data_IF_404266447044
#
_entry.id   IF_404266447044
#
_cell.length_a   1.000
_cell.length_b   1.000
_cell.length_c   1.000
_cell.angle_alpha   90.00
_cell.angle_beta   90.00
_cell.angle_gamma   90.00
#
_symmetry.space_group_name_H-M   'P 1'
#
loop_
_entity.id
_entity.type
_entity.pdbx_description
1 polymer ?
#
# COMPACT_ATOMS: atom_id res chain seq x y z
N UNK A 1 -21.50 0.19 -6.07
CA UNK A 1 -21.91 0.14 -4.21
C UNK A 1 -21.57 1.51 -4.02
N UNK A 2 -22.51 2.19 -3.37
CA UNK A 2 -22.71 3.52 -3.08
C UNK A 2 -21.10 3.44 -1.85
N UNK A 3 -20.68 4.10 -1.99
CA UNK A 3 -19.81 4.58 -0.54
C UNK A 3 -19.89 5.67 -0.20
N UNK A 4 -20.22 4.70 1.42
CA UNK A 4 -20.43 5.73 2.46
C UNK A 4 -19.35 6.31 2.58
N UNK A 5 -18.96 7.78 2.53
CA UNK A 5 -18.56 8.40 2.96
C UNK A 5 -18.51 8.64 4.33
N UNK A 6 -17.90 7.75 4.65
CA UNK A 6 -17.50 8.13 6.58
C UNK A 6 -16.98 9.70 6.73
N UNK A 7 -17.55 10.42 7.61
CA UNK A 7 -16.80 11.72 7.54
C UNK A 7 -16.04 11.91 8.36
N UNK A 8 -14.28 11.53 8.37
CA UNK A 8 -13.52 11.30 9.47
C UNK A 8 -12.92 12.82 10.07
N UNK A 9 -13.26 13.48 9.74
CA UNK A 9 -12.76 14.62 9.62
C UNK A 9 -12.89 15.04 11.59
N UNK A 10 -12.02 15.33 11.91
CA UNK A 10 -12.51 15.41 13.65
C UNK A 10 -13.45 16.88 13.96
N UNK A 11 -14.29 16.96 14.32
CA UNK A 11 -15.70 17.83 14.83
C UNK A 11 -15.64 18.20 16.03
N UNK A 12 -15.66 19.32 16.29
CA UNK A 12 -16.26 20.48 17.50
C UNK A 12 -16.52 19.06 18.31
N UNK A 13 -16.22 18.67 19.50
CA UNK A 13 -16.87 18.75 20.54
C UNK A 13 -17.13 19.54 21.00
N UNK A 14 -18.64 19.32 21.97
CA UNK A 14 -19.49 20.76 22.58
C UNK A 14 -19.27 20.82 23.54
N UNK A 15 -18.40 20.00 24.33
CA UNK A 15 -18.17 19.95 25.51
C UNK A 15 -16.41 20.44 25.78
N UNK A 16 -15.65 21.16 25.03
CA UNK A 16 -14.67 21.36 24.80
C UNK A 16 -14.61 22.65 26.11
N UNK A 17 -13.46 22.85 27.23
CA UNK A 17 -13.19 23.60 27.76
C UNK A 17 -12.37 24.23 27.89
N UNK A 18 -11.76 25.48 26.48
CA UNK A 18 -10.68 26.21 26.28
C UNK A 18 -10.71 27.53 26.64
N UNK A 19 -9.61 27.95 26.11
CA UNK A 19 -9.52 29.20 26.13
C UNK A 19 -9.71 29.90 24.29
N UNK A 20 -10.94 31.05 24.47
CA UNK A 20 -10.57 31.57 23.03
C UNK A 20 -9.12 32.15 22.78
N UNK A 21 -8.93 31.61 21.39
CA UNK A 21 -7.51 32.64 21.36
C UNK A 21 -7.58 32.78 19.25
N UNK A 22 -6.80 33.82 19.11
CA UNK A 22 -6.87 34.22 17.69
C UNK A 22 -5.88 32.75 16.81
N UNK A 23 -6.27 32.20 15.64
CA UNK A 23 -4.80 31.08 15.06
C UNK A 23 -4.42 32.62 14.38
N UNK A 24 -3.19 32.66 14.01
CA UNK A 24 -2.18 33.22 13.38
C UNK A 24 -1.20 32.17 12.79
N UNK A 25 -0.72 32.00 11.54
CA UNK A 25 0.32 31.26 11.15
C UNK A 25 1.48 31.72 10.50
N UNK A 26 2.38 31.03 11.00
CA UNK A 26 4.06 31.36 10.52
C UNK A 26 4.29 30.00 9.91
N UNK A 27 5.58 30.48 9.38
CA UNK A 27 6.52 29.45 8.42
C UNK A 27 7.64 28.84 9.38
N UNK A 28 8.07 27.53 9.11
CA UNK A 28 9.01 27.06 9.44
C UNK A 28 9.66 26.73 11.61
N UNK A 29 8.65 26.31 11.68
CA UNK A 29 8.87 25.79 13.25
C UNK A 29 8.30 24.35 13.46
N UNK A 30 7.83 23.53 12.16
CA UNK A 30 7.84 21.80 12.17
C UNK A 30 6.66 21.12 12.85
N UNK A 31 5.99 21.78 12.29
CA UNK A 31 4.13 20.80 12.91
C UNK A 31 3.99 21.03 14.14
N UNK A 32 4.35 22.48 14.83
CA UNK A 32 3.78 22.49 16.08
C UNK A 32 3.33 23.94 16.31
N UNK A 33 2.65 24.23 17.42
CA UNK A 33 2.13 25.49 17.66
C UNK A 33 2.71 26.48 18.84
N UNK A 34 2.81 27.54 18.55
CA UNK A 34 3.94 28.50 19.53
C UNK A 34 2.65 29.08 20.07
N UNK A 35 3.10 29.48 22.12
CA UNK A 35 2.21 30.34 22.87
C UNK A 35 2.45 30.98 23.83
N UNK A 36 2.48 32.14 24.58
CA UNK A 36 3.43 32.99 25.32
C UNK A 36 2.89 32.29 26.31
N UNK A 37 3.65 32.91 27.72
CA UNK A 37 3.45 31.89 28.66
C UNK A 37 2.51 32.37 29.50
N UNK A 38 2.03 33.41 29.33
CA UNK A 38 0.72 34.31 30.00
C UNK A 38 -0.29 32.99 29.91
N UNK A 39 -0.89 33.26 28.58
CA UNK A 39 -1.73 31.84 28.09
C UNK A 39 -1.65 30.66 28.55
N UNK A 40 -0.20 29.87 28.29
CA UNK A 40 0.17 28.70 28.42
C UNK A 40 -0.56 28.58 29.91
N UNK A 41 -0.25 29.37 30.89
CA UNK A 41 -0.61 29.00 32.20
C UNK A 41 -1.89 29.42 32.55
N UNK A 42 -2.41 29.74 32.10
CA UNK A 42 -3.92 30.00 31.96
C UNK A 42 -4.58 28.32 31.84
N UNK A 43 -4.06 27.84 30.58
CA UNK A 43 -4.64 26.54 30.03
C UNK A 43 -3.83 25.66 30.56
N UNK A 44 -2.71 25.83 32.01
CA UNK A 44 -2.18 24.70 32.27
C UNK A 44 -1.34 23.92 31.68
N UNK A 45 -1.11 24.56 29.98
CA UNK A 45 0.74 24.07 29.13
C UNK A 45 2.30 24.31 29.76
N UNK A 46 2.60 23.30 29.64
CA UNK A 46 3.99 23.55 29.95
C UNK A 46 4.81 22.97 28.65
N UNK A 47 5.97 23.16 28.09
CA UNK A 47 6.48 22.98 27.11
C UNK A 47 6.78 21.87 27.00
N UNK A 48 6.13 21.28 25.44
CA UNK A 48 6.09 19.79 25.32
C UNK A 48 4.62 19.63 25.20
N UNK A 49 3.81 20.46 25.94
CA UNK A 49 2.28 20.03 25.67
C UNK A 49 1.50 19.55 24.52
N UNK A 50 0.78 19.25 24.54
CA UNK A 50 -0.97 18.44 23.72
C UNK A 50 -1.64 19.56 23.93
N UNK A 51 -2.31 20.23 22.42
CA UNK A 51 -3.69 20.73 22.55
C UNK A 51 -4.42 20.26 21.57
N UNK A 52 -5.50 20.72 21.85
CA UNK A 52 -6.57 20.60 20.31
C UNK A 52 -7.00 21.84 20.38
N UNK A 53 -6.78 22.11 18.91
CA UNK A 53 -7.56 23.56 18.49
C UNK A 53 -9.19 23.34 17.83
N UNK A 54 -9.84 23.89 18.01
CA UNK A 54 -10.94 24.02 17.33
C UNK A 54 -11.15 24.84 16.68
N UNK A 55 -11.30 25.18 15.16
CA UNK A 55 -11.56 26.68 14.57
C UNK A 55 -13.17 26.91 14.52
N UNK A 56 -13.77 28.31 15.07
CA UNK A 56 -15.04 28.28 14.96
C UNK A 56 -15.94 28.41 14.35
N UNK A 57 -15.30 28.61 12.91
CA UNK A 57 -16.00 28.96 11.73
C UNK A 57 -16.14 27.39 10.84
N UNK A 58 -15.36 26.80 10.97
CA UNK A 58 -15.03 25.71 9.86
C UNK A 58 -15.56 24.62 10.69
N UNK A 59 -15.57 24.29 12.04
CA UNK A 59 -15.51 23.26 12.78
C UNK A 59 -14.61 22.04 13.01
N UNK A 60 -13.61 22.52 11.93
CA UNK A 60 -12.72 21.65 12.49
C UNK A 60 -11.69 21.59 13.51
N UNK A 61 -10.91 20.32 13.43
CA UNK A 61 -10.17 20.29 15.19
C UNK A 61 -8.74 20.00 14.72
N UNK A 62 -8.05 20.00 14.70
CA UNK A 62 -6.19 19.12 15.01
C UNK A 62 -5.98 19.36 16.54
N UNK A 63 -4.88 18.33 16.40
CA UNK A 63 -4.00 18.32 17.78
C UNK A 63 -2.64 18.72 17.00
N UNK A 64 -1.69 19.44 18.28
CA UNK A 64 -0.26 19.76 17.82
C UNK A 64 0.45 19.89 19.46
N UNK A 65 2.00 20.06 19.36
CA UNK A 65 2.59 20.61 20.22
C UNK A 65 2.63 21.59 20.45
N UNK A 66 3.06 22.29 21.83
CA UNK A 66 2.81 23.23 22.17
C UNK A 66 4.21 23.69 22.12
N UNK A 67 5.31 24.91 21.91
CA UNK A 67 6.36 25.58 21.90
C UNK A 67 5.89 26.80 22.99
N UNK A 68 6.67 27.24 24.04
CA UNK A 68 6.55 28.36 24.81
C UNK A 68 7.30 29.75 23.87
N UNK A 69 6.63 30.51 23.64
CA UNK A 69 7.52 32.00 22.76
C UNK A 69 6.78 33.17 23.39
N UNK A 70 7.88 34.47 24.11
CA UNK A 70 7.73 35.53 24.69
C UNK A 70 6.75 36.42 23.11
N UNK A 71 7.61 36.07 22.08
CA UNK A 71 6.82 37.07 21.27
C UNK A 71 5.32 36.73 20.66
N UNK A 72 5.07 36.22 21.47
CA UNK A 72 3.75 35.67 20.82
C UNK A 72 2.60 36.42 21.70
N UNK A 73 1.18 37.49 21.06
CA UNK A 73 0.85 37.88 21.27
C UNK A 73 0.06 36.93 22.69
N UNK A 74 -0.79 38.12 23.17
CA UNK A 74 -1.83 37.96 24.15
C UNK A 74 -3.17 37.07 23.17
N UNK A 75 -3.82 35.99 24.16
CA UNK A 75 -4.87 35.14 23.12
C UNK A 75 -4.52 35.10 21.72
N UNK A 76 -3.03 34.82 21.47
CA UNK A 76 -2.91 34.52 20.33
C UNK A 76 -1.97 32.81 20.71
N UNK A 77 -2.11 31.84 19.08
CA UNK A 77 -2.06 30.66 19.31
C UNK A 77 -0.90 30.94 17.97
N UNK A 78 -0.24 30.93 17.22
CA UNK A 78 0.85 31.14 16.17
C UNK A 78 0.98 29.37 15.95
N UNK A 79 0.37 28.89 15.07
CA UNK A 79 0.58 27.61 14.15
C UNK A 79 1.72 27.85 13.10
N UNK A 80 2.49 26.43 13.15
CA UNK A 80 3.50 26.00 11.59
C UNK A 80 2.58 26.23 10.69
N UNK A 81 2.60 27.17 9.63
CA UNK A 81 1.37 27.68 8.06
C UNK A 81 0.71 25.96 7.67
N UNK A 82 2.32 25.29 7.53
CA UNK A 82 2.15 24.18 7.00
C UNK A 82 1.23 22.87 7.01
N UNK A 83 0.86 23.24 8.76
CA UNK A 83 0.03 22.04 9.73
C UNK A 83 -0.96 22.57 9.51
N UNK A 84 -1.23 23.69 9.72
CA UNK A 84 -2.58 24.96 9.71
C UNK A 84 -2.99 24.58 7.94
N UNK A 85 -2.59 24.86 7.19
CA UNK A 85 -3.18 24.90 5.82
C UNK A 85 -3.29 23.58 5.25
N UNK A 86 -2.53 22.42 5.21
CA UNK A 86 -2.68 20.95 5.14
C UNK A 86 -4.22 20.24 5.83
N UNK A 87 -4.53 21.06 7.16
CA UNK A 87 -5.73 20.59 7.89
C UNK A 87 -7.14 21.41 7.29
N UNK A 88 -6.63 22.38 6.27
CA UNK A 88 -7.93 23.27 5.88
C UNK A 88 -7.96 24.72 6.92
N UNK A 89 -7.32 24.57 7.93
CA UNK A 89 -7.13 25.67 8.82
C UNK A 89 -7.24 27.18 8.16
N UNK A 90 -7.77 28.43 8.85
CA UNK A 90 -7.83 29.56 8.54
C UNK A 90 -7.27 30.51 9.82
N UNK A 91 -6.74 31.64 9.79
CA UNK A 91 -6.24 32.67 10.77
C UNK A 91 -7.75 32.58 11.01
N UNK A 92 -7.86 33.03 12.06
CA UNK A 92 -9.13 33.57 13.22
C UNK A 92 -9.73 32.97 14.47
N UNK A 93 -10.39 32.91 14.93
CA UNK A 93 -10.82 32.36 16.23
C UNK A 93 -10.99 30.91 16.24
N UNK A 94 -10.10 30.51 17.35
CA UNK A 94 -10.53 29.43 17.92
C UNK A 94 -10.47 28.98 19.14
N UNK A 95 -11.02 27.70 19.39
CA UNK A 95 -10.98 27.17 20.94
C UNK A 95 -9.95 26.54 21.27
N UNK A 96 -8.97 26.78 21.96
CA UNK A 96 -7.57 26.17 22.39
C UNK A 96 -7.69 25.43 23.89
N UNK A 97 -8.00 23.79 23.77
CA UNK A 97 -8.15 22.89 25.04
C UNK A 97 -6.37 22.21 25.55
N UNK A 98 -6.24 21.90 26.52
CA UNK A 98 -5.06 21.07 27.06
C UNK A 98 -5.70 19.61 26.39
N UNK A 99 -4.93 18.99 25.92
CA UNK A 99 -5.05 17.51 25.75
C UNK A 99 -4.32 16.55 26.86
N UNK A 100 -5.01 16.25 28.13
CA UNK A 100 -4.64 15.75 29.11
C UNK A 100 -4.64 14.17 28.91
N UNK A 101 -5.34 13.43 27.65
CA UNK A 101 -5.46 12.19 28.11
C UNK A 101 -4.30 11.50 27.68
N UNK A 102 -3.85 10.48 27.54
CA UNK A 102 -2.84 9.22 27.43
C UNK A 102 -3.15 9.42 25.82
N UNK A 103 -1.66 9.22 24.99
CA UNK A 103 -1.71 9.23 24.16
C UNK A 103 -1.84 7.21 23.41
N UNK A 104 -2.16 6.85 22.50
CA UNK A 104 -2.72 6.07 21.75
C UNK A 104 -1.42 4.98 21.23
N UNK A 105 -0.71 3.94 21.44
CA UNK A 105 0.19 3.17 21.15
C UNK A 105 0.09 2.83 20.04
N UNK A 106 0.65 3.10 19.18
CA UNK A 106 0.41 2.65 17.76
C UNK A 106 1.72 1.57 17.24
N UNK A 107 1.26 0.40 16.70
CA UNK A 107 1.67 -1.03 16.52
C UNK A 107 1.91 -0.67 14.72
N UNK A 108 1.04 0.05 14.03
CA UNK A 108 1.13 -0.10 12.05
C UNK A 108 0.33 1.60 11.95
N UNK A 109 1.07 1.80 10.94
CA UNK A 109 0.54 2.97 10.04
C UNK A 109 0.71 2.88 9.12
N UNK A 110 -0.25 3.44 8.02
CA UNK A 110 0.02 3.45 6.52
C UNK A 110 -0.62 4.67 6.36
N UNK A 111 0.82 5.34 5.13
CA UNK A 111 0.48 6.60 5.15
C UNK A 111 0.73 6.66 3.40
N UNK A 112 -0.43 7.60 3.37
CA UNK A 112 -0.57 8.04 1.74
C UNK A 112 0.10 9.00 1.67
N UNK A 113 0.73 8.74 0.34
CA UNK A 113 2.00 10.04 -0.29
C UNK A 113 0.84 10.83 -1.58
N UNK A 114 1.01 12.18 -1.49
CA UNK A 114 0.59 12.75 -2.56
C UNK A 114 1.50 13.69 -3.12
N UNK A 115 2.20 13.79 -4.40
CA UNK A 115 2.90 15.10 -4.85
C UNK A 115 2.30 16.14 -4.89
N UNK A 116 2.65 17.68 -4.61
CA UNK A 116 2.43 18.93 -4.39
C UNK A 116 2.07 19.21 -6.05
N UNK A 117 2.55 18.71 -6.93
CA UNK A 117 2.61 19.42 -8.52
C UNK A 117 1.57 19.05 -9.07
N UNK A 118 0.51 17.46 -8.77
CA UNK A 118 -0.63 17.23 -8.60
C UNK A 118 -0.63 15.87 -9.64
N UNK A 119 -1.27 15.05 -10.25
CA UNK A 119 -1.93 13.36 -10.04
C UNK A 119 -1.38 12.90 -11.03
N UNK A 120 -0.05 13.52 -11.99
CA UNK A 120 0.69 12.69 -12.94
C UNK A 120 0.77 11.23 -12.48
N UNK A 121 0.64 10.25 -12.95
CA UNK A 121 1.07 8.18 -12.94
C UNK A 121 2.91 8.84 -13.16
N UNK A 122 3.22 9.54 -13.46
CA UNK A 122 4.79 9.82 -14.16
C UNK A 122 5.43 10.48 -12.54
N UNK A 123 5.01 11.40 -12.01
CA UNK A 123 5.50 12.44 -10.79
C UNK A 123 4.86 11.54 -9.59
N UNK A 124 4.20 10.78 -9.29
CA UNK A 124 3.46 9.94 -8.90
C UNK A 124 4.62 8.81 -8.43
N UNK A 125 5.19 7.83 -9.23
CA UNK A 125 6.02 6.72 -9.59
C UNK A 125 7.46 7.39 -9.14
N UNK A 126 8.13 8.60 -9.78
CA UNK A 126 8.76 8.93 -9.41
C UNK A 126 8.81 9.04 -7.71
N UNK A 127 8.25 10.19 -7.17
CA UNK A 127 8.18 10.71 -5.57
C UNK A 127 8.13 9.43 -4.79
N UNK A 128 7.32 8.41 -5.47
CA UNK A 128 7.04 7.03 -4.62
C UNK A 128 8.73 5.99 -4.57
N UNK A 129 9.06 6.58 -5.96
CA UNK A 129 10.39 5.85 -6.03
C UNK A 129 11.77 6.54 -5.04
N UNK A 130 11.68 8.00 -5.27
CA UNK A 130 12.05 8.85 -3.86
C UNK A 130 12.19 8.30 -2.85
N UNK A 131 10.83 8.77 -2.40
CA UNK A 131 10.85 8.39 -0.69
C UNK A 131 11.95 6.99 -0.61
N UNK A 132 11.42 5.65 -1.48
CA UNK A 132 11.82 4.42 -1.17
C UNK A 132 13.47 4.49 -0.80
N UNK A 133 14.03 5.06 -1.57
CA UNK A 133 15.53 5.52 -1.44
C UNK A 133 15.76 6.26 -0.57
N UNK A 134 14.97 6.70 -0.11
CA UNK A 134 15.88 8.40 1.08
C UNK A 134 14.90 7.53 2.43
N UNK A 135 14.83 6.37 2.47
CA UNK A 135 13.73 5.69 3.63
C UNK A 135 13.82 6.25 4.93
N UNK A 136 15.22 6.65 5.37
CA UNK A 136 15.77 7.12 6.54
C UNK A 136 15.38 8.89 7.02
N UNK A 137 15.41 9.60 6.12
CA UNK A 137 14.72 10.61 6.15
C UNK A 137 13.63 10.73 6.44
N UNK A 138 12.27 9.95 5.74
CA UNK A 138 10.99 9.48 6.07
C UNK A 138 10.97 8.83 7.51
N UNK A 139 11.50 8.29 7.81
CA UNK A 139 11.79 7.49 9.15
C UNK A 139 11.88 8.93 10.28
N UNK A 140 13.40 9.75 9.79
CA UNK A 140 13.45 11.16 11.14
C UNK A 140 12.59 11.68 10.73
N UNK A 141 11.44 12.12 9.45
CA UNK A 141 10.58 13.17 9.23
C UNK A 141 9.26 12.58 9.86
N UNK A 142 8.83 10.86 10.13
CA UNK A 142 7.50 10.78 10.73
C UNK A 142 7.96 10.48 12.57
N UNK A 143 9.09 10.18 12.48
CA UNK A 143 9.18 10.63 14.34
C UNK A 143 9.23 11.58 14.96
N UNK A 144 8.52 11.16 16.05
CA UNK A 144 7.99 12.66 16.84
C UNK A 144 6.52 13.07 16.46
N UNK A 145 5.86 12.85 15.11
CA UNK A 145 4.61 13.56 14.87
C UNK A 145 3.61 12.72 15.34
N UNK A 146 3.04 14.04 16.01
CA UNK A 146 1.15 13.65 16.80
C UNK A 146 0.29 13.68 15.53
N UNK A 147 -0.07 12.47 15.67
CA UNK A 147 -0.90 12.14 14.29
C UNK A 147 -2.82 11.50 15.43
N UNK A 148 -3.69 11.55 14.48
CA UNK A 148 -5.50 11.68 14.80
C UNK A 148 -5.73 11.26 12.95
N UNK A 149 -7.21 11.01 13.42
CA UNK A 149 -8.51 10.99 12.16
C UNK A 149 -7.93 11.83 11.06
N UNK A 150 -7.25 11.41 9.77
CA UNK A 150 -6.94 12.08 8.84
C UNK A 150 -6.00 13.00 8.94
N UNK A 151 -5.03 13.13 9.85
CA UNK A 151 -3.89 14.03 9.94
C UNK A 151 -2.86 13.90 8.70
N UNK A 152 -3.21 15.44 8.18
CA UNK A 152 -2.25 15.73 7.20
C UNK A 152 -0.65 16.19 7.66
N UNK A 153 0.84 16.65 6.89
CA UNK A 153 1.67 16.97 7.05
C UNK A 153 2.27 17.01 5.19
N UNK A 154 2.98 17.93 5.80
CA UNK A 154 3.69 19.16 4.42
C UNK A 154 5.14 18.83 4.71
N UNK A 155 5.97 17.61 3.84
CA UNK A 155 7.05 17.45 3.58
C UNK A 155 8.19 18.43 2.80
N UNK A 156 8.16 19.14 2.76
CA UNK A 156 8.75 20.42 1.65
C UNK A 156 9.93 19.98 0.97
N UNK A 157 11.08 19.02 1.97
CA UNK A 157 12.25 19.00 1.45
C UNK A 157 11.88 18.04 0.07
N UNK A 158 11.03 17.31 -0.19
CA UNK A 158 9.96 16.56 -0.77
C UNK A 158 9.30 16.82 -1.63
N UNK A 159 8.59 18.08 -1.71
CA UNK A 159 7.61 18.28 -2.81
C UNK A 159 6.39 17.39 -2.61
N UNK A 160 6.22 16.65 -0.98
CA UNK A 160 5.08 15.84 -0.93
C UNK A 160 4.26 16.17 0.27
N UNK A 161 3.18 15.60 0.38
CA UNK A 161 1.87 16.15 1.30
C UNK A 161 1.84 14.37 1.79
N UNK A 162 1.76 13.83 3.17
CA UNK A 162 2.11 12.55 3.75
C UNK A 162 0.51 12.94 4.48
N UNK A 163 -0.29 11.84 4.05
CA UNK A 163 -1.74 11.72 4.84
C UNK A 163 -1.77 10.30 5.92
N UNK A 164 -2.17 10.66 6.94
CA UNK A 164 -2.34 9.66 7.84
C UNK A 164 -3.95 8.29 6.86
N UNK A 165 -3.44 7.35 6.93
CA UNK A 165 -4.66 6.54 6.30
C UNK A 165 -5.04 5.70 7.01
N UNK A 166 -4.47 5.01 7.61
CA UNK A 166 -5.05 4.05 8.62
C UNK A 166 -4.23 3.74 9.39
N UNK A 167 -4.31 3.21 10.76
CA UNK A 167 -3.39 2.96 12.05
C UNK A 167 -3.97 2.11 12.71
N UNK A 168 -2.79 1.13 13.19
CA UNK A 168 -3.47 -0.11 14.29
C UNK A 168 -2.67 -0.08 15.82
N UNK A 169 -3.39 0.53 16.25
CA UNK A 169 -5.08 0.07 16.81
C UNK A 169 -5.56 1.35 15.65
N UNK A 170 -6.79 1.50 15.57
CA UNK A 170 -7.58 2.57 14.96
C UNK A 170 -7.48 3.76 15.92
N UNK A 171 -7.00 5.12 15.89
CA UNK A 171 -6.99 6.36 16.66
C UNK A 171 -8.36 6.55 16.55
N UNK A 172 -9.08 6.91 17.72
CA UNK A 172 -10.78 6.97 17.49
C UNK A 172 -10.84 8.43 17.43
N UNK A 173 -11.92 9.41 16.98
CA UNK A 173 -11.66 11.18 16.31
C UNK A 173 -11.33 11.54 18.04
N UNK A 174 -11.42 11.34 19.09
CA UNK A 174 -11.19 12.44 20.32
C UNK A 174 -9.46 11.85 20.92
N UNK A 175 -8.77 10.89 20.58
CA UNK A 175 -7.42 10.77 20.70
C UNK A 175 -6.22 11.14 19.84
N UNK A 176 -5.63 11.10 20.20
CA UNK A 176 -4.24 11.30 19.83
C UNK A 176 -3.50 10.39 19.75
N UNK A 177 -2.12 10.23 18.77
CA UNK A 177 -0.97 9.15 18.97
C UNK A 177 -0.09 9.94 18.73
N UNK A 178 1.52 9.58 19.10
CA UNK A 178 2.54 9.97 18.69
C UNK A 178 3.02 8.99 17.72
N UNK A 179 3.68 8.64 16.28
CA UNK A 179 4.73 8.37 15.70
C UNK A 179 6.12 8.43 16.75
N UNK A 180 5.99 6.90 17.26
CA UNK A 180 7.02 6.70 17.77
C UNK A 180 8.32 5.15 16.47
N UNK A 181 9.02 5.62 15.56
CA UNK A 181 9.44 4.90 14.61
C UNK A 181 9.81 3.46 15.24
N UNK A 182 10.73 3.37 16.44
CA UNK A 182 11.34 2.46 17.08
C UNK A 182 10.46 1.86 17.90
N UNK A 183 8.97 1.95 17.70
CA UNK A 183 8.35 1.34 18.77
C UNK A 183 6.89 0.92 17.92
N UNK A 184 7.13 1.07 16.62
CA UNK A 184 6.13 0.64 15.50
C UNK A 184 6.82 -0.83 15.19
N UNK A 185 5.85 -1.69 14.43
CA UNK A 185 6.00 -3.14 13.97
C UNK A 185 5.93 -2.95 12.45
N UNK A 186 4.89 -2.06 12.38
CA UNK A 186 4.89 -2.04 10.37
C UNK A 186 4.82 -0.23 10.10
N UNK A 187 5.41 0.43 9.01
CA UNK A 187 4.90 1.54 8.08
C UNK A 187 4.57 1.03 6.81
N UNK A 188 3.84 1.03 6.18
CA UNK A 188 3.04 1.02 5.17
C UNK A 188 3.36 2.50 3.85
N UNK A 189 3.33 2.27 2.88
CA UNK A 189 3.43 3.70 1.91
C UNK A 189 2.77 3.00 0.84
N UNK A 190 1.52 4.11 0.16
CA UNK A 190 0.58 3.97 -0.85
C UNK A 190 0.40 5.56 -1.57
N UNK A 191 -0.21 5.74 -2.45
CA UNK A 191 -0.74 6.71 -2.75
C UNK A 191 -1.98 6.78 -2.22
N UNK A 192 -1.74 8.15 -1.43
CA UNK A 192 -3.06 8.60 -1.02
C UNK A 192 -4.29 9.17 -2.26
N UNK A 193 -3.81 10.23 -3.36
CA UNK A 193 -4.76 9.73 -4.70
C UNK A 193 -4.17 9.75 -5.86
N UNK A 194 -4.90 8.97 -6.93
CA UNK A 194 -4.54 8.97 -8.16
C UNK A 194 -4.05 7.57 -8.36
N UNK A 195 -3.68 7.11 -9.49
CA UNK A 195 -3.32 5.86 -9.71
C UNK A 195 -1.75 5.83 -9.87
N UNK A 196 -1.33 4.76 -9.54
CA UNK A 196 0.26 4.11 -9.96
C UNK A 196 0.26 3.52 -11.02
N UNK A 197 1.19 3.90 -11.87
CA UNK A 197 1.51 3.09 -13.01
C UNK A 197 2.20 2.10 -12.79
N UNK A 198 2.23 1.16 -12.67
CA UNK A 198 3.66 0.21 -12.31
C UNK A 198 3.58 -1.12 -13.21
N UNK A 199 4.44 -1.48 -13.86
CA UNK A 199 4.58 -3.39 -14.44
C UNK A 199 4.26 -4.51 -13.43
N UNK A 200 3.81 -5.33 -14.18
CA UNK A 200 3.69 -6.49 -13.22
C UNK A 200 4.37 -8.20 -13.98
N UNK A 201 5.08 -8.80 -13.01
CA UNK A 201 5.10 -9.81 -13.27
C UNK A 201 4.87 -11.01 -12.24
N UNK A 202 4.16 -11.99 -13.12
CA UNK A 202 3.41 -12.55 -12.25
C UNK A 202 3.91 -14.45 -12.45
N UNK A 203 4.55 -15.01 -11.20
CA UNK A 203 5.38 -16.16 -11.33
C UNK A 203 4.20 -16.81 -10.53
N UNK A 204 4.09 -18.02 -11.24
CA UNK A 204 2.81 -18.85 -11.25
C UNK A 204 3.45 -20.29 -10.74
N UNK A 205 3.29 -20.93 -10.00
CA UNK A 205 3.98 -22.27 -9.40
C UNK A 205 2.48 -23.40 -9.76
N UNK A 206 3.86 -24.05 -10.66
CA UNK A 206 3.39 -25.80 -11.45
C UNK A 206 3.76 -26.78 -10.96
N UNK A 207 3.72 -26.72 -9.71
CA UNK A 207 4.54 -28.04 -8.65
C UNK A 207 3.22 -29.06 -9.17
N UNK A 208 3.59 -30.41 -8.80
CA UNK A 208 2.26 -31.25 -8.42
C UNK A 208 1.24 -31.03 -7.45
N UNK A 209 1.86 -30.66 -6.93
CA UNK A 209 1.08 -29.96 -5.20
C UNK A 209 -0.03 -29.29 -5.80
N UNK A 210 -0.05 -28.65 -6.84
CA UNK A 210 -1.21 -27.44 -7.61
C UNK A 210 -2.29 -28.14 -8.17
N UNK A 211 -1.78 -29.59 -8.14
CA UNK A 211 -3.44 -30.28 -8.66
C UNK A 211 -4.08 -31.00 -7.91
N UNK A 212 -3.90 -30.79 -6.87
CA UNK A 212 -4.94 -30.66 -5.59
C UNK A 212 -6.15 -30.49 -5.32
N UNK A 213 -7.16 -31.00 -5.46
CA UNK A 213 -8.65 -30.02 -5.77
C UNK A 213 -9.13 -30.15 -4.05
N UNK A 214 -8.62 -29.15 -3.39
CA UNK A 214 -8.48 -28.55 -2.11
C UNK A 214 -9.38 -27.22 -2.21
N UNK A 215 -9.15 -26.70 -2.69
CA UNK A 215 -9.15 -25.33 -2.99
C UNK A 215 -10.70 -24.88 -2.93
N UNK A 216 -11.69 -24.73 -2.19
CA UNK A 216 -13.01 -23.78 -2.13
C UNK A 216 -13.12 -23.02 -3.16
N UNK A 217 -14.26 -22.77 -3.68
CA UNK A 217 -15.03 -21.56 -4.41
C UNK A 217 -15.85 -21.03 -3.11
N UNK A 218 -15.52 -19.33 -3.05
CA UNK A 218 -16.35 -19.19 -2.45
C UNK A 218 -16.40 -17.85 -2.99
N UNK A 219 -17.73 -16.98 -3.18
CA UNK A 219 -17.96 -16.24 -4.12
C UNK A 219 -17.80 -15.61 -5.10
N UNK A 220 -18.68 -16.80 -5.91
CA UNK A 220 -19.26 -16.75 -7.28
C UNK A 220 -19.55 -15.66 -7.98
N UNK A 221 -20.31 -14.03 -7.07
CA UNK A 221 -20.20 -12.95 -7.94
C UNK A 221 -18.94 -12.29 -8.68
N UNK A 222 -18.03 -12.60 -8.25
CA UNK A 222 -16.57 -12.39 -8.74
C UNK A 222 -16.37 -12.87 -10.43
N UNK A 223 -16.39 -14.23 -10.68
CA UNK A 223 -16.52 -14.92 -11.61
C UNK A 223 -17.71 -14.68 -12.96
N UNK A 224 -19.02 -14.08 -12.21
CA UNK A 224 -19.82 -13.14 -13.34
C UNK A 224 -19.78 -11.83 -13.27
N UNK A 225 -18.44 -11.29 -12.62
CA UNK A 225 -17.87 -9.45 -12.87
C UNK A 225 -16.80 -10.08 -14.05
N UNK A 226 -15.92 -10.97 -13.93
CA UNK A 226 -15.19 -10.91 -14.98
C UNK A 226 -15.30 -11.38 -16.24
N UNK A 227 -16.90 -12.41 -16.25
CA UNK A 227 -17.19 -12.69 -17.80
C UNK A 227 -17.83 -11.09 -18.01
N UNK A 228 -18.08 -10.54 -17.44
CA UNK A 228 -18.63 -9.02 -18.20
C UNK A 228 -17.37 -8.73 -19.07
N UNK A 229 -15.85 -8.56 -18.66
CA UNK A 229 -15.26 -7.73 -19.03
C UNK A 229 -14.85 -8.95 -20.60
N UNK A 230 -14.90 -9.55 -20.94
CA UNK A 230 -15.08 -10.50 -22.14
C UNK A 230 -16.06 -10.19 -23.28
N UNK A 231 -15.04 -9.99 -24.26
CA UNK A 231 -15.76 -9.40 -26.11
C UNK A 231 -17.10 -10.87 -25.61
N UNK A 232 -18.10 -10.42 -26.69
CA UNK A 232 -19.83 -11.27 -26.15
C UNK A 232 -19.22 -12.57 -27.30
N UNK A 233 -19.48 -13.67 -26.71
CA UNK A 233 -19.48 -14.99 -27.83
C UNK A 233 -17.86 -15.64 -26.78
N UNK A 234 -16.88 -14.83 -26.30
CA UNK A 234 -15.73 -15.73 -26.00
C UNK A 234 -16.29 -16.08 -24.67
N UNK A 235 -16.22 -17.61 -24.66
CA UNK A 235 -16.09 -18.08 -23.31
C UNK A 235 -14.90 -19.18 -23.02
N UNK A 236 -14.54 -18.57 -21.65
CA UNK A 236 -13.33 -19.35 -21.33
C UNK A 236 -13.71 -20.52 -20.46
N UNK A 237 -13.95 -21.77 -21.00
CA UNK A 237 -14.36 -23.26 -21.04
C UNK A 237 -13.40 -23.64 -19.19
N UNK A 238 -12.57 -23.13 -19.03
CA UNK A 238 -12.40 -22.69 -17.65
C UNK A 238 -12.68 -22.46 -16.83
N UNK A 239 -13.77 -21.41 -16.82
CA UNK A 239 -14.68 -20.77 -15.95
C UNK A 239 -16.05 -21.75 -15.80
N UNK A 240 -16.48 -22.92 -16.96
CA UNK A 240 -17.51 -23.11 -17.07
C UNK A 240 -18.05 -24.53 -15.82
N UNK A 241 -18.77 -24.47 -15.20
CA UNK A 241 -19.09 -25.26 -14.65
C UNK A 241 -18.60 -25.15 -12.89
N UNK A 242 -18.10 -24.22 -12.72
CA UNK A 242 -17.67 -23.66 -11.23
C UNK A 242 -19.13 -23.20 -10.68
N UNK A 243 -18.95 -24.10 -9.21
CA UNK A 243 -20.09 -23.76 -8.36
C UNK A 243 -19.69 -23.34 -7.04
N UNK A 244 -20.59 -22.05 -6.16
CA UNK A 244 -20.35 -22.26 -4.78
C UNK A 244 -20.15 -23.08 -4.03
N UNK A 245 -19.00 -23.64 -3.10
CA UNK A 245 -18.60 -24.78 -2.32
C UNK A 245 -18.18 -26.29 -3.18
N UNK A 246 -17.65 -25.44 -4.39
CA UNK A 246 -16.86 -26.71 -5.00
C UNK A 246 -15.72 -26.74 -4.48
N UNK A 247 -14.62 -27.66 -4.69
CA UNK A 247 -13.78 -27.82 -4.07
C UNK A 247 -12.90 -28.08 -5.70
N UNK A 248 -12.06 -26.95 -6.15
CA UNK A 248 -11.47 -26.91 -7.37
C UNK A 248 -9.83 -27.11 -7.03
N UNK A 249 -9.46 -27.34 -8.43
CA UNK A 249 -7.85 -27.90 -7.86
C UNK A 249 -6.99 -25.83 -7.94
N UNK A 250 -5.79 -25.85 -7.05
CA UNK A 250 -5.24 -24.88 -6.25
C UNK A 250 -4.86 -24.58 -7.77
N UNK A 251 -4.21 -24.92 -8.54
CA UNK A 251 -4.05 -24.48 -10.11
C UNK A 251 -4.86 -23.92 -10.71
N UNK A 252 -6.57 -24.20 -10.67
CA UNK A 252 -7.46 -23.64 -11.48
C UNK A 252 -8.01 -22.78 -10.72
N UNK A 253 -7.48 -22.27 -9.80
CA UNK A 253 -7.67 -20.79 -8.66
C UNK A 253 -7.13 -19.99 -8.62
N UNK A 254 -5.56 -20.40 -9.17
CA UNK A 254 -4.50 -19.81 -9.69
C UNK A 254 -4.74 -18.80 -10.53
N UNK A 255 -4.84 -19.71 -11.88
CA UNK A 255 -5.35 -19.39 -13.11
C UNK A 255 -6.04 -18.10 -13.39
N UNK A 256 -7.54 -18.43 -12.45
CA UNK A 256 -8.98 -17.36 -12.12
C UNK A 256 -8.38 -15.99 -11.90
N UNK A 257 -7.39 -16.11 -10.97
CA UNK A 257 -6.77 -14.56 -10.08
C UNK A 257 -5.60 -14.18 -10.98
N UNK A 258 -4.67 -14.95 -11.87
CA UNK A 258 -4.84 -14.59 -13.36
C UNK A 258 -5.55 -13.67 -13.94
N UNK A 259 -6.69 -14.02 -13.73
CA UNK A 259 -7.38 -13.65 -15.19
C UNK A 259 -8.47 -12.76 -14.54
N UNK A 260 -8.48 -11.93 -13.41
CA UNK A 260 -8.86 -11.54 -12.91
C UNK A 260 -7.88 -10.22 -12.73
N UNK A 261 -6.75 -10.36 -12.55
CA UNK A 261 -5.76 -9.30 -12.49
C UNK A 261 -5.67 -8.67 -14.05
N UNK A 262 -5.28 -9.46 -14.60
CA UNK A 262 -5.48 -9.22 -16.25
C UNK A 262 -6.63 -8.06 -16.77
N UNK A 263 -7.66 -8.71 -16.17
CA UNK A 263 -8.84 -7.83 -16.57
C UNK A 263 -9.26 -6.62 -16.06
N UNK A 264 -8.24 -6.39 -14.84
CA UNK A 264 -8.13 -5.25 -14.06
C UNK A 264 -7.13 -4.28 -14.59
N UNK A 265 -5.85 -4.60 -14.30
CA UNK A 265 -5.15 -4.07 -15.23
C UNK A 265 -5.25 -3.54 -16.79
N UNK A 266 -6.34 -4.06 -17.47
CA UNK A 266 -6.53 -3.92 -18.87
C UNK A 266 -8.11 -2.80 -18.94
N UNK A 267 -8.71 -3.08 -17.69
CA UNK A 267 -9.96 -1.95 -17.51
C UNK A 267 -9.38 -0.50 -17.05
N UNK A 268 -7.95 -0.44 -16.51
CA UNK A 268 -7.34 0.65 -16.29
C UNK A 268 -7.01 1.21 -17.49
N UNK A 269 -6.38 0.51 -18.51
CA UNK A 269 -5.74 0.98 -19.53
C UNK A 269 -4.29 1.45 -19.86
N UNK A 270 -3.63 2.07 -19.11
CA UNK A 270 -2.88 2.82 -18.62
C UNK A 270 -1.35 2.31 -19.10
N UNK A 271 -1.37 1.46 -20.11
CA UNK A 271 -0.28 0.73 -20.84
C UNK A 271 0.83 0.07 -19.67
N UNK A 272 0.78 -0.28 -18.79
CA UNK A 272 1.11 -1.31 -17.79
C UNK A 272 1.66 -2.76 -18.49
N UNK A 273 2.84 -3.26 -18.40
CA UNK A 273 3.18 -3.73 -18.91
C UNK A 273 3.35 -5.30 -18.11
N UNK A 274 2.62 -6.57 -18.48
CA UNK A 274 2.15 -7.82 -17.65
C UNK A 274 2.82 -8.53 -18.22
N UNK A 275 3.70 -9.62 -17.20
CA UNK A 275 4.26 -10.66 -17.63
C UNK A 275 3.96 -12.02 -16.89
N UNK A 276 4.06 -13.15 -17.97
CA UNK A 276 3.72 -14.48 -16.82
C UNK A 276 5.18 -15.57 -16.75
N UNK A 277 5.29 -15.58 -15.74
CA UNK A 277 6.65 -16.58 -15.82
C UNK A 277 5.00 -18.00 -14.89
N UNK A 278 5.64 -19.23 -15.54
CA UNK A 278 5.19 -20.47 -15.17
C UNK A 278 6.26 -21.49 -14.61
N UNK A 279 6.61 -22.29 -13.64
CA UNK A 279 7.91 -22.70 -13.49
C UNK A 279 7.38 -23.97 -12.19
N UNK A 280 7.95 -25.03 -11.91
CA UNK A 280 8.04 -26.00 -11.97
C UNK A 280 9.60 -26.53 -11.79
N UNK A 281 10.23 -27.74 -12.90
CA UNK A 281 11.39 -27.40 -12.55
C UNK A 281 11.68 -26.95 -13.85
N UNK A 282 11.61 -26.38 -14.87
CA UNK A 282 12.01 -24.84 -15.60
C UNK A 282 10.62 -23.64 -15.08
N UNK A 283 11.59 -22.68 -15.76
CA UNK A 283 10.78 -21.54 -15.48
C UNK A 283 10.35 -21.21 -16.90
N UNK A 284 9.37 -20.78 -17.38
CA UNK A 284 8.77 -20.10 -18.89
C UNK A 284 8.16 -19.21 -18.80
N UNK A 285 8.75 -18.26 -19.50
CA UNK A 285 7.83 -16.77 -20.03
C UNK A 285 6.64 -17.39 -21.14
N UNK A 286 5.74 -16.76 -20.83
CA UNK A 286 4.56 -16.90 -21.84
C UNK A 286 5.18 -15.60 -22.58
N UNK A 287 4.86 -16.07 -24.15
CA UNK A 287 4.80 -15.24 -24.88
C UNK A 287 3.78 -14.62 -25.60
N UNK A 288 2.99 -13.92 -26.50
CA UNK A 288 2.18 -13.57 -26.44
C UNK A 288 2.49 -12.67 -27.82
N UNK A 289 1.68 -13.12 -28.73
CA UNK A 289 2.39 -12.86 -30.21
C UNK A 289 4.04 -12.63 -30.30
N UNK A 290 4.70 -12.78 -30.05
CA UNK A 290 6.49 -13.17 -29.80
C UNK A 290 6.80 -11.90 -28.60
N UNK A 291 6.14 -11.20 -28.11
CA UNK A 291 6.26 -10.57 -26.93
C UNK A 291 6.07 -11.30 -25.39
N UNK A 292 6.99 -10.94 -24.64
CA UNK A 292 6.91 -11.57 -23.24
C UNK A 292 6.16 -10.76 -22.45
N UNK A 293 5.48 -9.93 -23.05
CA UNK A 293 4.49 -9.12 -21.69
C UNK A 293 3.65 -8.90 -22.88
N UNK A 294 1.94 -8.33 -21.86
CA UNK A 294 1.17 -8.02 -22.73
C UNK A 294 1.36 -5.95 -22.50
N UNK A 295 0.26 -5.35 -22.73
CA UNK A 295 0.34 -3.88 -22.93
C UNK A 295 -1.36 -4.15 -21.75
N UNK A 296 -1.47 -3.17 -20.66
CA UNK A 296 -3.27 -3.02 -20.33
C UNK A 296 -3.80 -2.60 -21.30
N UNK A 297 -3.35 -1.18 -22.33
CA UNK A 297 -3.80 -1.14 -23.68
C UNK A 297 -4.98 -1.88 -24.20
N UNK A 298 -4.26 -3.48 -24.87
CA UNK A 298 -4.25 -4.44 -25.61
C UNK A 298 -5.63 -5.06 -25.48
N UNK A 299 -6.78 -4.50 -25.18
CA UNK A 299 -8.26 -5.16 -24.87
C UNK A 299 -8.17 -6.52 -25.48
N UNK A 300 -8.11 -6.53 -26.87
CA UNK A 300 -8.31 -7.88 -28.25
C UNK A 300 -6.99 -8.63 -27.45
N UNK A 301 -5.84 -8.85 -26.44
CA UNK A 301 -5.69 -9.34 -26.36
C UNK A 301 -5.61 -10.46 -25.41
N UNK A 302 -6.73 -10.43 -24.62
CA UNK A 302 -7.36 -10.84 -23.36
C UNK A 302 -6.98 -12.43 -23.83
N UNK A 303 -8.14 -12.72 -24.52
CA UNK A 303 -8.57 -14.22 -24.79
C UNK A 303 -7.38 -15.17 -24.91
N UNK A 304 -6.35 -14.41 -26.16
CA UNK A 304 -5.28 -14.69 -26.21
C UNK A 304 -4.18 -15.29 -25.83
N UNK A 305 -3.70 -14.11 -24.36
CA UNK A 305 -3.34 -14.45 -23.29
C UNK A 305 -3.78 -15.57 -22.87
N UNK A 306 -5.12 -15.58 -22.10
CA UNK A 306 -5.75 -16.72 -22.09
C UNK A 306 -5.72 -18.04 -21.90
N UNK A 307 -6.20 -18.38 -23.47
CA UNK A 307 -5.73 -19.76 -24.39
C UNK A 307 -4.14 -19.85 -24.11
N UNK A 308 -3.33 -18.98 -24.23
CA UNK A 308 -2.26 -19.00 -24.44
C UNK A 308 -1.45 -19.62 -22.88
N UNK A 309 -1.66 -19.17 -22.10
CA UNK A 309 -1.61 -19.62 -20.19
C UNK A 309 -2.29 -20.66 -20.19
N UNK A 310 -3.49 -21.50 -20.81
CA UNK A 310 -3.83 -22.76 -20.57
C UNK A 310 -3.50 -23.60 -21.33
N UNK A 311 -3.33 -23.43 -22.90
CA UNK A 311 -2.14 -24.14 -23.23
C UNK A 311 -0.75 -24.67 -22.90
N UNK A 312 -0.11 -23.51 -22.16
CA UNK A 312 0.96 -23.75 -21.69
C UNK A 312 1.15 -24.45 -20.56
N UNK A 313 0.15 -24.46 -20.02
CA UNK A 313 -0.27 -25.32 -18.86
C UNK A 313 -0.68 -26.98 -18.97
N UNK A 314 -1.14 -26.96 -19.91
CA UNK A 314 -1.71 -28.66 -20.80
C UNK A 314 -0.43 -29.01 -20.91
N UNK A 315 0.41 -28.49 -21.54
CA UNK A 315 1.92 -28.95 -21.57
C UNK A 315 3.05 -28.94 -20.95
N UNK A 316 2.53 -28.52 -19.92
CA UNK A 316 3.49 -28.34 -18.70
C UNK A 316 3.50 -29.96 -18.12
N UNK A 317 5.10 -30.52 -18.00
CA UNK A 317 5.03 -31.63 -16.99
C UNK A 317 5.46 -30.84 -15.33
N UNK A 318 4.38 -31.41 -14.65
CA UNK A 318 4.47 -30.75 -12.86
C UNK A 318 5.70 -31.92 -12.60
N UNK A 319 6.17 -30.52 -12.28
CA UNK A 319 7.42 -31.37 -11.42
C UNK A 319 8.01 -30.74 -9.81
N UNK A 320 9.30 -30.18 -9.15
CA UNK A 320 9.57 -29.91 -7.79
C UNK A 320 9.42 -28.29 -8.53
N UNK A 321 9.64 -27.43 -7.41
CA UNK A 321 9.17 -26.25 -6.86
C UNK A 321 10.56 -25.34 -7.33
N UNK A 322 11.24 -25.60 -8.51
CA UNK A 322 12.45 -24.46 -8.46
C UNK A 322 12.48 -22.80 -8.82
N UNK A 323 12.06 -22.22 -7.62
CA UNK A 323 11.46 -20.86 -8.03
C UNK A 323 12.99 -19.71 -8.24
N UNK A 324 13.87 -20.47 -7.91
CA UNK A 324 15.20 -19.56 -8.08
C UNK A 324 15.22 -19.57 -9.89
N UNK A 325 15.00 -20.35 -10.31
CA UNK A 325 14.87 -19.83 -12.16
C UNK A 325 13.58 -18.84 -12.42
N UNK A 326 12.69 -18.66 -11.75
CA UNK A 326 11.87 -17.79 -11.97
C UNK A 326 11.81 -16.15 -11.22
N UNK A 327 12.65 -16.59 -10.02
CA UNK A 327 13.09 -14.80 -9.83
C UNK A 327 14.38 -14.45 -10.93
N UNK A 328 15.37 -15.26 -11.23
CA UNK A 328 16.23 -15.09 -12.54
C UNK A 328 15.38 -14.79 -13.73
N UNK A 329 14.26 -15.21 -14.38
CA UNK A 329 13.66 -14.78 -15.36
C UNK A 329 13.02 -13.57 -15.13
N UNK A 330 12.56 -13.45 -14.01
CA UNK A 330 11.82 -12.14 -13.41
C UNK A 330 12.89 -10.67 -13.59
N UNK A 331 14.02 -11.01 -12.92
CA UNK A 331 14.90 -9.86 -13.09
C UNK A 331 15.31 -9.68 -14.44
N UNK A 332 15.75 -10.72 -15.32
CA UNK A 332 15.90 -10.58 -16.95
C UNK A 332 14.99 -9.64 -17.47
N UNK A 333 13.55 -10.13 -17.07
CA UNK A 333 12.52 -9.22 -17.72
C UNK A 333 12.73 -8.01 -17.20
N UNK A 334 12.97 -7.49 -16.03
CA UNK A 334 12.65 -6.15 -15.71
C UNK A 334 13.69 -5.17 -16.58
N UNK A 335 15.10 -5.76 -16.57
CA UNK A 335 16.25 -5.03 -17.12
C UNK A 335 15.82 -5.09 -18.65
N UNK A 336 15.15 -6.12 -19.35
CA UNK A 336 14.63 -5.80 -20.85
C UNK A 336 13.67 -4.73 -20.97
N UNK A 337 12.51 -4.77 -20.25
CA UNK A 337 11.54 -3.86 -19.96
C UNK A 337 12.44 -2.40 -19.79
N UNK A 338 12.97 -2.34 -19.41
CA UNK A 338 14.06 -1.01 -18.69
C UNK A 338 13.11 0.03 -18.92
N UNK A 339 12.70 0.39 -17.43
CA UNK A 339 11.77 1.55 -17.19
C UNK A 339 12.06 1.57 -15.56
N UNK A 340 13.17 1.91 -15.55
CA UNK A 340 13.60 2.36 -14.06
C UNK A 340 12.86 3.36 -13.60
N UNK A 341 12.13 4.09 -13.67
CA UNK A 341 11.46 4.99 -13.16
C UNK A 341 9.87 4.37 -13.04
N UNK A 342 9.56 3.54 -12.92
CA UNK A 342 7.87 3.17 -13.45
C UNK A 342 8.64 1.69 -12.26
N UNK A 343 7.41 1.40 -11.09
CA UNK A 343 7.19 0.70 -10.32
C UNK A 343 6.92 -1.04 -10.85
N UNK A 344 7.60 -2.24 -10.46
CA UNK A 344 7.39 -3.20 -10.81
C UNK A 344 6.97 -4.08 -9.96
N UNK A 345 6.02 -4.47 -9.59
CA UNK A 345 5.62 -5.80 -9.13
C UNK A 345 5.77 -7.12 -9.17
N UNK A 346 6.39 -8.05 -8.18
CA UNK A 346 6.68 -9.08 -8.66
C UNK A 346 5.42 -9.91 -8.35
N UNK A 347 4.66 -10.82 -8.29
CA UNK A 347 3.94 -11.83 -7.76
C UNK A 347 3.86 -13.13 -7.60
N UNK A 348 4.56 -13.09 -6.62
CA UNK A 348 4.99 -15.24 -6.77
C UNK A 348 3.85 -15.61 -6.01
N UNK A 349 3.14 -16.83 -6.79
CA UNK A 349 2.29 -17.68 -6.47
C UNK A 349 2.74 -19.38 -6.29
N UNK A 350 2.29 -19.63 -4.87
CA UNK A 350 2.97 -21.25 -4.35
C UNK A 350 1.73 -21.85 -3.81
N UNK A 351 2.53 -23.04 -3.51
CA UNK A 351 1.86 -23.71 -2.26
C UNK A 351 2.89 -24.97 -1.96
N UNK A 352 3.53 -24.46 -1.85
CA UNK A 352 4.99 -25.21 -1.81
C UNK A 352 6.23 -24.76 -0.97
N UNK A 353 6.99 -25.21 -0.56
CA UNK A 353 8.80 -24.70 -0.58
C UNK A 353 9.64 -24.98 -1.48
N UNK A 354 10.36 -23.80 -1.92
CA UNK A 354 10.63 -23.90 -2.84
C UNK A 354 12.10 -24.96 -2.53
N UNK A 355 12.82 -25.85 -3.59
CA UNK A 355 13.72 -27.43 -3.57
C UNK A 355 14.91 -26.27 -3.73
N UNK A 356 15.03 -25.20 -3.59
CA UNK A 356 16.24 -24.12 -3.84
C UNK A 356 16.34 -22.80 -3.10
N UNK A 357 15.59 -22.91 -1.51
CA UNK A 357 15.34 -22.15 -0.83
C UNK A 357 16.52 -21.17 -0.31
N UNK A 358 17.81 -21.11 -0.61
CA UNK A 358 18.81 -20.77 -0.24
C UNK A 358 19.02 -19.47 -1.85
N UNK A 359 19.08 -20.28 -3.02
CA UNK A 359 19.49 -19.17 -4.38
C UNK A 359 18.24 -18.14 -4.04
N UNK A 360 16.94 -18.59 -3.80
CA UNK A 360 15.71 -17.65 -3.76
C UNK A 360 15.80 -16.53 -2.81
N UNK A 361 16.39 -17.18 -1.75
CA UNK A 361 17.07 -15.78 -0.50
C UNK A 361 18.15 -14.37 -1.24
N UNK A 362 18.83 -15.25 -2.04
CA UNK A 362 20.19 -14.55 -2.44
C UNK A 362 19.37 -13.57 -3.40
N UNK A 363 18.43 -14.36 -3.95
CA UNK A 363 17.79 -13.60 -5.20
C UNK A 363 17.13 -12.60 -4.93
N UNK A 364 16.23 -13.01 -3.83
CA UNK A 364 15.29 -12.00 -3.41
C UNK A 364 15.75 -10.88 -2.20
N UNK A 365 17.33 -11.07 -2.17
CA UNK A 365 17.91 -9.81 -1.75
C UNK A 365 18.58 -9.27 -2.17
N UNK A 366 19.08 -9.55 -3.58
CA UNK A 366 19.68 -9.35 -4.59
C UNK A 366 19.11 -8.03 -5.47
N UNK A 367 17.52 -8.37 -5.48
CA UNK A 367 16.32 -7.80 -5.74
C UNK A 367 16.13 -6.48 -4.77
N UNK A 368 15.81 -6.69 -3.54
CA UNK A 368 15.63 -5.42 -2.61
C UNK A 368 16.54 -4.36 -2.73
N UNK A 369 18.28 -4.92 -3.18
CA UNK A 369 19.32 -4.26 -2.69
C UNK A 369 19.72 -3.54 -4.39
N UNK A 370 19.26 -3.75 -5.54
CA UNK A 370 19.69 -3.64 -6.55
C UNK A 370 18.27 -3.01 -7.77
N UNK A 371 17.23 -3.48 -6.89
CA UNK A 371 16.18 -3.11 -8.21
C UNK A 371 15.20 -2.52 -7.27
N UNK A 372 15.42 -1.14 -6.59
CA UNK A 372 14.67 -0.35 -5.93
C UNK A 372 13.31 -0.71 -6.17
N UNK A 373 12.55 0.22 -7.53
CA UNK A 373 11.32 0.13 -8.15
C UNK A 373 10.95 -1.35 -8.11
N UNK A 374 11.59 -2.66 -7.82
CA UNK A 374 10.67 -4.15 -7.59
C UNK A 374 10.32 -3.82 -6.28
N UNK A 375 8.69 -4.45 -6.39
CA UNK A 375 8.29 -4.72 -4.76
C UNK A 375 7.43 -6.29 -5.43
N UNK A 376 8.28 -7.38 -4.61
CA UNK A 376 7.45 -8.71 -4.30
C UNK A 376 6.69 -9.46 -3.39
N UNK A 377 5.43 -9.18 -3.77
CA UNK A 377 4.50 -10.29 -3.01
C UNK A 377 4.82 -11.74 -3.10
N UNK A 378 4.29 -12.93 -2.15
CA UNK A 378 3.67 -13.64 -2.04
C UNK A 378 2.54 -14.23 -1.58
N UNK A 379 2.46 -15.35 -2.42
CA UNK A 379 1.13 -15.39 -2.33
C UNK A 379 0.88 -16.95 -1.92
N UNK A 380 1.06 -17.74 -0.80
CA UNK A 380 0.86 -18.97 -0.36
C UNK A 380 -0.98 -19.22 -0.67
N UNK A 381 -1.08 -20.59 -1.16
CA UNK A 381 -2.02 -21.40 -0.89
C UNK A 381 -2.05 -22.70 -0.55
N UNK A 382 -3.41 -23.28 -0.50
CA UNK A 382 -3.34 -24.75 0.21
C UNK A 382 -2.48 -24.68 1.71
N UNK A 383 -2.15 -25.92 2.00
CA UNK A 383 -1.66 -26.22 3.67
C UNK A 383 -0.01 -25.99 3.63
N UNK A 384 0.44 -25.61 2.80
CA UNK A 384 2.21 -25.60 3.33
C UNK A 384 2.89 -24.90 3.49
N UNK A 385 3.70 -25.23 4.67
CA UNK A 385 4.47 -24.45 5.62
C UNK A 385 5.44 -23.52 5.30
N UNK A 386 5.18 -22.77 4.22
CA UNK A 386 6.25 -21.64 3.75
C UNK A 386 6.57 -20.44 4.40
N UNK A 387 5.27 -19.89 5.25
CA UNK A 387 4.76 -18.45 5.44
C UNK A 387 6.26 -17.92 5.79
N UNK A 388 6.76 -18.57 6.74
CA UNK A 388 7.80 -17.61 7.39
C UNK A 388 9.05 -17.23 6.01
N UNK A 389 9.36 -18.34 4.95
CA UNK A 389 10.40 -17.96 4.26
C UNK A 389 9.11 -16.83 3.24
N UNK A 390 8.33 -16.93 3.02
CA UNK A 390 7.40 -16.27 2.06
C UNK A 390 7.03 -14.88 2.72
N UNK A 391 7.08 -14.63 3.83
CA UNK A 391 7.26 -13.29 4.31
C UNK A 391 8.33 -12.66 4.38
N UNK A 392 9.77 -13.19 4.72
CA UNK A 392 11.04 -13.24 4.76
C UNK A 392 11.64 -11.99 3.08
N UNK A 393 11.34 -13.25 2.24
CA UNK A 393 11.31 -12.87 0.41
C UNK A 393 11.13 -11.61 0.66
N UNK A 394 9.71 -11.13 0.69
CA UNK A 394 8.88 -10.55 0.39
C UNK A 394 9.46 -9.13 1.09
N UNK A 395 9.58 -9.70 1.94
CA UNK A 395 10.20 -8.40 3.23
C UNK A 395 11.59 -7.76 2.59
N UNK A 396 12.82 -7.98 1.65
CA UNK A 396 13.46 -7.97 1.11
C UNK A 396 13.06 -6.73 0.23
N UNK A 397 12.20 -6.79 -0.45
CA UNK A 397 11.33 -5.38 -1.22
C UNK A 397 10.78 -4.53 -0.69
N UNK A 398 10.32 -5.05 0.35
CA UNK A 398 8.88 -3.73 1.00
C UNK A 398 7.64 -4.59 0.69
N UNK A 399 7.54 -5.55 0.12
CA UNK A 399 6.46 -6.02 -0.07
C UNK A 399 5.40 -7.55 1.40
N UNK A 400 4.43 -7.99 0.60
CA UNK A 400 3.76 -8.44 1.55
C UNK A 400 3.37 -10.03 1.18
N UNK A 401 3.75 -10.23 2.38
CA UNK A 401 3.31 -12.40 2.31
C UNK A 401 1.58 -12.17 2.46
N UNK A 402 0.76 -13.36 1.93
CA UNK A 402 -0.56 -13.26 2.11
C UNK A 402 -0.57 -15.34 2.42
N UNK A 403 -1.56 -15.57 3.17
CA UNK A 403 -1.72 -17.08 2.96
C UNK A 403 -3.46 -16.84 2.07
N UNK A 404 -3.83 -17.04 1.29
CA UNK A 404 -5.43 -17.44 0.86
C UNK A 404 -5.89 -18.81 1.12
N UNK A 405 -6.89 -18.86 1.81
CA UNK A 405 -7.34 -20.30 2.28
C UNK A 405 -8.57 -20.71 1.12
N UNK A 406 -9.28 -19.44 0.14
CA UNK A 406 -10.11 -20.03 -0.59
C UNK A 406 -10.08 -19.43 -1.77
N UNK A 407 -10.53 -19.52 -2.94
CA UNK A 407 -10.77 -18.95 -4.09
C UNK A 407 -11.27 -17.24 -3.78
N UNK A 408 -11.74 -17.06 -3.09
CA UNK A 408 -12.05 -15.28 -2.34
C UNK A 408 -11.15 -14.78 -2.01
N UNK A 409 -10.26 -15.40 -0.91
CA UNK A 409 -9.00 -14.47 -0.40
C UNK A 409 -8.04 -14.54 -1.60
N UNK A 410 -8.06 -15.27 -2.34
CA UNK A 410 -7.42 -15.16 -3.47
C UNK A 410 -7.37 -14.50 -4.31
N UNK A 411 -8.63 -14.03 -4.93
CA UNK A 411 -9.14 -13.37 -5.80
C UNK A 411 -8.80 -11.96 -5.06
N UNK A 412 -9.62 -11.48 -3.87
CA UNK A 412 -9.52 -10.25 -3.42
C UNK A 412 -8.11 -9.50 -3.68
N UNK A 413 -6.90 -10.65 -3.20
CA UNK A 413 -5.58 -10.03 -3.00
C UNK A 413 -5.11 -9.86 -4.68
N UNK A 414 -5.49 -10.40 -5.20
CA UNK A 414 -5.48 -10.32 -7.04
C UNK A 414 -5.67 -8.96 -7.75
N UNK A 415 -6.87 -9.01 -7.20
CA UNK A 415 -7.89 -7.28 -7.42
C UNK A 415 -7.24 -6.40 -6.72
N UNK A 416 -6.99 -6.44 -5.15
CA UNK A 416 -6.26 -4.91 -4.96
C UNK A 416 -4.48 -5.22 -5.34
N UNK A 417 -3.76 -6.02 -5.59
CA UNK A 417 -2.46 -5.94 -6.37
C UNK A 417 -2.82 -6.06 -7.60
N UNK A 418 -3.50 -5.99 -8.49
CA UNK A 418 -3.97 -5.24 -9.79
C UNK A 418 -3.84 -3.69 -9.92
N UNK A 419 -5.05 -3.24 -8.66
CA UNK A 419 -5.32 -1.69 -8.63
C UNK A 419 -4.30 -0.94 -8.12
N UNK A 420 -3.30 -1.58 -6.77
CA UNK A 420 -2.19 -0.54 -5.94
C UNK A 420 -1.29 -1.44 -5.54
N UNK A 421 -0.28 -0.60 -5.55
CA UNK A 421 0.93 -1.61 -4.77
C UNK A 421 1.47 -0.49 -3.76
N UNK A 422 1.83 -1.20 -2.88
CA UNK A 422 2.03 -0.96 -1.28
C UNK A 422 2.98 -1.55 -0.98
N UNK A 423 4.03 -0.65 -1.00
CA UNK A 423 5.08 -0.53 0.20
C UNK A 423 5.28 -0.53 1.25
N UNK A 424 5.83 -1.70 2.22
CA UNK A 424 6.22 -1.54 3.85
C UNK A 424 7.70 -1.11 3.59
N UNK A 425 7.66 -0.02 4.34
CA UNK A 425 9.39 0.47 5.08
C UNK A 425 9.45 -0.39 6.17
N UNK A 426 11.38 -1.02 5.79
CA UNK A 426 11.53 -2.01 6.59
C UNK A 426 12.29 -0.94 7.69
N UNK A 427 11.36 -0.65 9.01
CA UNK A 427 12.35 -0.02 9.97
C UNK A 427 13.32 -0.63 10.61
N UNK A 428 14.45 0.30 10.87
CA UNK A 428 15.51 -0.78 11.47
C UNK A 428 15.15 -0.84 12.83
N UNK A 429 15.42 -2.27 12.73
CA UNK A 429 15.18 -2.56 14.17
C UNK A 429 16.22 -2.86 14.73
N UNK A 430 16.10 -1.43 15.84
CA UNK A 430 17.49 -1.80 16.91
C UNK A 430 18.01 -2.67 17.30
N UNK A 431 19.41 -3.75 17.04
CA UNK A 431 19.63 -4.82 17.43
C UNK A 431 19.23 -4.85 18.97
#
# INVERSE_FOLDING_TARGET
MLERKIDHTMRIDKDMQGLSMIIVFEDGFGNKAKINATDAKKLGLLEGSIVRIADEYTGLSMGTIITLDENVGDEEIVIDKNLGESMGFTEGPALVEKYDKALERLKKVTIGIEPKGGAGSEEANKKFLEIKKKREHLEQFLDGLLIYPAAQFVWDKFDINLKVLETEPQISPDNFAMIAIAELEEVKLKLNKGLMNFNAILMIDLSRSMTRKDMVVEGLTAIEGLQAHMEEGEKISYLEGIKEGEKINRFKGATIAVFIYIAEKIARGKGEKVSFILFSDKAKIIKIDGQKWIEGSQKNKISNTLKKIETTIKETHFGWTKMGKAFEQAIDLVEEINEPDKPTMFVLLTDGRPNDEERVRELAKKIGKEYINVVLYTIAIGKAKCDQLMTEIAAETGGEFKRAKNLSELWEWYSTLANDIISKIQLKTNP
#
